data_IF_079395028264
#
_entry.id   IF_079395028264
#
_cell.length_a   1.000
_cell.length_b   1.000
_cell.length_c   1.000
_cell.angle_alpha   90.00
_cell.angle_beta   90.00
_cell.angle_gamma   90.00
#
_symmetry.space_group_name_H-M   'P 1'
#
loop_
_entity.id
_entity.type
_entity.pdbx_description
1 polymer ?
#
# COMPACT_ATOMS: atom_id res chain seq x y z
N UNK A 1 -6.43 -102.06 32.08
CA UNK A 1 -5.10 -101.19 31.09
C UNK A 1 -5.74 -100.32 30.77
N UNK A 2 -5.64 -98.88 31.23
CA UNK A 2 -5.40 -97.53 31.32
C UNK A 2 -4.32 -96.96 31.66
N UNK A 3 -3.98 -96.21 30.35
CA UNK A 3 -3.04 -95.85 30.08
C UNK A 3 -3.40 -94.06 30.44
N UNK A 4 -2.73 -93.51 31.03
CA UNK A 4 -2.89 -92.07 31.77
C UNK A 4 -1.78 -91.31 30.88
N UNK A 5 -1.95 -90.74 29.68
CA UNK A 5 -1.07 -89.33 29.24
C UNK A 5 -1.12 -87.89 30.17
N UNK A 6 -0.04 -87.83 30.78
CA UNK A 6 0.68 -86.28 31.49
C UNK A 6 0.45 -84.98 30.08
N UNK A 7 0.10 -84.10 30.42
CA UNK A 7 0.38 -83.04 29.45
C UNK A 7 1.42 -82.52 30.12
N UNK A 8 2.70 -82.11 29.27
CA UNK A 8 3.61 -81.21 29.97
C UNK A 8 3.25 -79.73 29.55
N UNK A 9 3.52 -79.27 30.66
CA UNK A 9 2.66 -77.60 30.07
C UNK A 9 4.48 -76.81 29.83
N UNK A 10 4.43 -76.32 28.83
CA UNK A 10 5.25 -75.55 28.15
C UNK A 10 4.85 -74.08 28.69
N UNK A 11 6.15 -73.56 30.01
CA UNK A 11 6.03 -72.42 29.89
C UNK A 11 6.67 -71.29 29.41
N UNK A 12 5.92 -70.54 28.03
CA UNK A 12 7.09 -69.77 27.27
C UNK A 12 7.47 -68.03 28.18
N UNK A 13 8.72 -68.07 28.50
CA UNK A 13 9.02 -66.96 29.41
C UNK A 13 9.05 -66.03 28.57
N UNK A 14 8.07 -64.97 28.34
CA UNK A 14 8.44 -63.62 27.53
C UNK A 14 8.88 -62.60 28.32
N UNK A 15 10.37 -62.59 27.63
CA UNK A 15 11.34 -61.52 28.20
C UNK A 15 11.06 -60.31 27.77
N UNK A 16 10.32 -59.44 28.47
CA UNK A 16 9.81 -57.60 28.03
C UNK A 16 11.62 -57.13 27.95
N UNK A 17 11.83 -57.30 26.81
CA UNK A 17 13.04 -56.39 26.36
C UNK A 17 12.51 -54.64 26.40
N UNK A 18 12.60 -53.96 27.58
CA UNK A 18 12.68 -52.52 28.23
C UNK A 18 13.44 -52.21 26.90
N UNK A 19 13.42 -51.22 25.87
CA UNK A 19 14.21 -50.64 24.86
C UNK A 19 14.27 -49.23 25.66
N UNK A 20 15.18 -49.30 26.68
CA UNK A 20 15.27 -47.60 27.11
C UNK A 20 15.13 -46.51 25.89
N UNK A 21 14.10 -45.94 25.39
CA UNK A 21 13.95 -44.75 25.15
C UNK A 21 14.63 -44.04 25.21
N UNK A 22 15.82 -43.67 25.10
CA UNK A 22 16.57 -42.61 26.13
C UNK A 22 15.49 -41.21 24.63
N UNK A 23 14.58 -40.42 26.15
CA UNK A 23 14.38 -39.11 25.74
C UNK A 23 15.94 -38.07 24.98
N UNK A 24 15.88 -37.99 24.21
CA UNK A 24 16.73 -37.45 23.47
C UNK A 24 15.89 -35.92 23.76
N UNK A 25 16.30 -35.45 25.09
CA UNK A 25 15.54 -33.79 25.30
C UNK A 25 15.61 -33.06 24.17
N UNK A 26 15.02 -33.19 23.06
CA UNK A 26 15.62 -31.74 22.14
C UNK A 26 16.53 -30.79 22.96
N UNK A 27 17.62 -30.10 22.54
CA UNK A 27 18.29 -29.29 23.40
C UNK A 27 17.89 -28.01 22.10
N UNK A 28 16.70 -27.27 22.52
CA UNK A 28 16.23 -26.02 21.64
C UNK A 28 17.92 -24.71 21.84
N UNK A 29 18.13 -24.65 20.77
CA UNK A 29 19.70 -23.29 20.73
C UNK A 29 19.00 -22.59 21.87
N UNK A 30 20.54 -22.32 22.77
CA UNK A 30 20.13 -21.05 23.07
C UNK A 30 20.04 -19.57 22.96
N UNK A 31 18.66 -19.32 23.17
CA UNK A 31 18.15 -18.28 22.73
C UNK A 31 18.88 -17.39 23.14
N UNK A 32 19.29 -16.20 22.38
CA UNK A 32 20.00 -14.95 23.14
C UNK A 32 19.46 -14.41 24.25
N UNK A 33 19.67 -14.02 24.95
CA UNK A 33 19.08 -13.34 26.20
C UNK A 33 18.54 -12.03 25.44
N UNK A 34 18.88 -11.55 24.61
CA UNK A 34 18.37 -10.32 23.92
C UNK A 34 17.01 -10.65 22.76
N UNK A 35 16.62 -11.65 22.53
CA UNK A 35 15.57 -12.58 21.77
C UNK A 35 14.64 -13.26 22.75
N UNK A 36 14.50 -13.04 24.16
CA UNK A 36 13.38 -13.41 24.92
C UNK A 36 12.19 -12.96 24.97
N UNK A 37 12.05 -12.38 24.11
CA UNK A 37 10.39 -11.62 23.79
C UNK A 37 10.08 -11.85 22.42
N UNK A 38 8.74 -12.01 21.96
CA UNK A 38 8.08 -11.84 20.76
C UNK A 38 8.08 -10.51 20.26
N UNK A 39 8.50 -9.50 21.05
CA UNK A 39 8.80 -8.07 20.44
C UNK A 39 9.87 -7.84 19.96
N UNK A 40 10.09 -7.72 18.67
CA UNK A 40 11.81 -7.37 17.95
C UNK A 40 11.39 -5.79 17.52
N UNK A 41 10.37 -5.46 17.70
CA UNK A 41 10.19 -4.11 17.18
C UNK A 41 10.10 -3.47 18.52
N UNK A 42 10.48 -3.99 19.87
CA UNK A 42 10.16 -2.75 20.85
C UNK A 42 11.60 -3.14 21.67
N UNK A 43 12.75 -2.90 20.98
CA UNK A 43 13.90 -3.11 21.61
C UNK A 43 14.87 -1.92 22.45
N UNK A 44 14.24 -0.59 22.08
CA UNK A 44 15.21 0.59 22.26
C UNK A 44 13.98 1.86 23.11
N UNK A 45 15.04 2.78 23.69
CA UNK A 45 14.45 3.69 24.26
C UNK A 45 13.93 4.83 23.21
N UNK A 46 12.14 5.09 23.18
CA UNK A 46 11.28 5.99 22.57
C UNK A 46 11.78 7.26 22.81
N UNK A 47 11.64 8.26 21.98
CA UNK A 47 12.25 9.07 21.75
C UNK A 47 10.96 9.89 21.55
N UNK A 48 10.37 10.95 22.07
CA UNK A 48 9.52 11.84 21.64
C UNK A 48 10.01 13.20 20.66
N UNK A 49 9.18 12.87 19.64
CA UNK A 49 9.26 13.81 18.83
C UNK A 49 7.96 15.36 18.43
N UNK A 50 9.04 16.54 19.14
CA UNK A 50 8.18 17.78 18.72
C UNK A 50 7.18 18.08 17.94
N UNK A 51 5.94 18.31 18.06
CA UNK A 51 5.27 18.64 17.00
C UNK A 51 4.77 19.79 16.66
N UNK A 52 5.03 20.30 15.50
CA UNK A 52 4.41 21.84 15.48
C UNK A 52 2.97 21.42 14.92
N UNK A 53 2.35 23.00 14.95
CA UNK A 53 0.55 22.84 14.25
C UNK A 53 0.68 22.57 12.83
N UNK A 54 -0.11 21.09 13.18
CA UNK A 54 -0.81 21.19 11.68
C UNK A 54 -1.73 21.83 11.28
N UNK A 55 -2.44 22.13 10.21
CA UNK A 55 -3.90 22.31 9.78
C UNK A 55 -3.83 21.60 8.52
N UNK A 56 -5.27 21.64 8.09
CA UNK A 56 -6.11 21.15 7.31
C UNK A 56 -6.71 22.22 6.10
N UNK A 57 -6.95 22.10 4.66
CA UNK A 57 -7.93 23.08 4.68
C UNK A 57 -7.30 22.21 2.93
N UNK A 58 -8.18 23.53 1.68
CA UNK A 58 -8.53 23.26 0.57
C UNK A 58 -9.84 22.85 0.03
N UNK A 59 -10.50 21.86 -0.35
CA UNK A 59 -11.64 21.03 -0.88
C UNK A 59 -12.29 20.58 0.17
N UNK A 60 -12.31 21.37 1.46
CA UNK A 60 -13.59 20.97 2.90
C UNK A 60 -14.20 21.87 3.22
N UNK A 61 -15.23 21.71 3.73
CA UNK A 61 -16.21 22.69 4.61
C UNK A 61 -15.85 23.27 5.75
N UNK A 62 -14.86 22.75 6.60
CA UNK A 62 -14.22 22.65 7.98
C UNK A 62 -12.74 23.02 7.99
N UNK A 63 -11.92 23.76 7.54
CA UNK A 63 -10.53 23.98 6.96
C UNK A 63 -10.24 24.30 8.91
N UNK A 64 -9.19 23.99 9.50
CA UNK A 64 -8.65 24.28 10.80
C UNK A 64 -7.50 23.97 11.26
N UNK A 65 -7.04 23.72 12.52
CA UNK A 65 -6.13 22.81 12.91
C UNK A 65 -6.48 21.56 13.59
N UNK A 66 -5.73 20.46 13.17
CA UNK A 66 -6.32 19.07 14.01
C UNK A 66 -5.48 18.75 15.68
N UNK A 67 -6.68 18.17 15.81
CA UNK A 67 -6.65 18.62 17.64
C UNK A 67 -6.22 17.31 17.44
N UNK A 68 -5.08 16.82 17.74
CA UNK A 68 -4.54 15.34 17.84
C UNK A 68 -4.94 14.99 19.18
N UNK A 69 -5.42 15.31 20.66
CA UNK A 69 -6.00 14.60 21.65
C UNK A 69 -7.11 13.86 21.43
N UNK A 70 -7.74 14.01 20.31
CA UNK A 70 -8.97 13.35 19.74
C UNK A 70 -8.47 11.95 19.04
N UNK A 71 -7.56 11.97 18.28
CA UNK A 71 -7.53 10.83 17.36
C UNK A 71 -6.56 9.75 18.13
N UNK A 72 -6.87 8.61 17.91
CA UNK A 72 -5.90 7.40 18.50
C UNK A 72 -4.33 7.46 17.88
N UNK A 73 -3.68 6.78 18.99
CA UNK A 73 -1.90 6.62 18.37
C UNK A 73 -2.32 5.08 18.03
N UNK A 74 -1.18 5.57 16.70
CA UNK A 74 -1.06 4.18 15.79
C UNK A 74 0.24 4.11 15.96
N UNK A 75 0.92 2.64 15.40
CA UNK A 75 2.11 2.42 15.20
C UNK A 75 2.25 1.78 14.22
N UNK A 76 3.69 2.54 13.27
CA UNK A 76 4.12 1.77 11.80
C UNK A 76 5.74 1.46 11.86
N UNK A 77 5.97 0.29 11.78
CA UNK A 77 7.66 -0.22 11.53
C UNK A 77 7.93 -0.17 9.83
N UNK A 78 8.83 0.76 10.10
CA UNK A 78 9.23 0.97 8.62
C UNK A 78 10.89 0.92 8.46
N UNK A 79 11.19 0.36 7.21
CA UNK A 79 12.60 0.31 6.71
C UNK A 79 12.98 1.95 5.52
N UNK A 80 13.70 2.90 6.07
CA UNK A 80 13.78 4.14 5.58
C UNK A 80 15.07 3.70 4.75
N UNK A 81 14.92 4.23 3.41
CA UNK A 81 15.69 4.06 2.13
C UNK A 81 15.32 4.93 1.33
N UNK A 82 16.22 5.78 0.55
CA UNK A 82 16.24 7.09 -0.30
C UNK A 82 17.06 6.57 -1.45
N UNK A 83 16.66 6.94 -2.66
CA UNK A 83 16.98 6.94 -3.84
C UNK A 83 18.59 8.17 -4.05
N UNK A 84 19.74 7.16 -4.33
CA UNK A 84 20.60 8.28 -4.77
C UNK A 84 20.60 8.72 -6.13
N UNK A 85 21.60 9.59 -6.57
CA UNK A 85 21.56 10.40 -7.48
C UNK A 85 22.32 8.87 -9.05
N UNK A 86 22.48 7.83 -8.58
CA UNK A 86 22.85 6.98 -9.26
C UNK A 86 21.50 6.40 -9.55
N UNK A 87 20.67 6.06 -8.84
CA UNK A 87 19.56 5.34 -9.40
C UNK A 87 19.67 3.93 -7.89
N UNK A 88 20.65 4.57 -7.56
CA UNK A 88 20.66 2.97 -6.41
C UNK A 88 19.74 3.51 -5.16
N UNK A 89 19.80 2.85 -4.00
CA UNK A 89 18.78 2.64 -2.50
C UNK A 89 20.36 2.90 -2.07
N UNK A 90 19.88 3.99 -0.89
CA UNK A 90 20.39 4.23 0.17
C UNK A 90 19.78 4.04 1.76
N UNK A 91 20.31 2.90 2.21
CA UNK A 91 19.52 2.47 3.34
C UNK A 91 19.77 3.33 4.48
N UNK A 92 18.68 4.12 5.52
CA UNK A 92 18.78 5.20 6.40
C UNK A 92 19.09 4.18 7.51
N UNK A 93 18.11 3.22 7.50
CA UNK A 93 17.84 2.72 8.98
C UNK A 93 16.17 1.88 9.65
N UNK A 94 16.07 1.30 10.55
CA UNK A 94 14.96 0.89 10.76
C UNK A 94 13.95 1.43 11.87
N UNK A 95 12.92 1.48 11.93
CA UNK A 95 12.30 2.46 12.84
C UNK A 95 10.45 1.56 13.38
N UNK A 96 10.32 1.94 14.67
CA UNK A 96 8.87 1.79 15.04
C UNK A 96 8.77 3.50 14.97
N UNK A 97 7.59 4.04 14.45
CA UNK A 97 7.44 5.01 14.90
C UNK A 97 5.63 4.91 15.22
N UNK A 98 5.68 5.56 16.38
CA UNK A 98 4.45 5.98 16.95
C UNK A 98 4.09 7.75 16.45
N UNK A 99 2.33 7.54 16.26
CA UNK A 99 1.83 8.96 16.06
C UNK A 99 0.30 8.83 15.05
N UNK A 100 -0.30 9.85 14.13
CA UNK A 100 -1.80 9.59 13.73
C UNK A 100 -1.80 9.60 12.47
N UNK A 101 -2.67 8.53 12.17
CA UNK A 101 -2.56 8.58 10.89
C UNK A 101 -3.15 9.39 10.25
N UNK A 102 -3.04 9.46 9.02
CA UNK A 102 -3.93 10.34 7.97
C UNK A 102 -5.08 10.29 7.81
N UNK A 103 -5.68 8.96 7.80
CA UNK A 103 -7.25 8.33 7.57
C UNK A 103 -7.31 9.21 8.81
N UNK A 104 -7.36 8.84 9.96
CA UNK A 104 -7.80 9.43 10.86
C UNK A 104 -7.71 11.26 11.08
N UNK A 105 -7.06 11.54 10.66
CA UNK A 105 -7.24 13.25 10.45
C UNK A 105 -7.92 13.46 9.26
N UNK A 106 -7.88 12.79 8.81
CA UNK A 106 -9.11 12.77 7.21
C UNK A 106 -10.40 12.70 7.56
N UNK A 107 -10.89 11.81 8.05
CA UNK A 107 -11.86 11.26 8.28
C UNK A 107 -13.25 11.76 9.03
N UNK A 108 -12.71 13.20 9.77
CA UNK A 108 -12.79 13.83 10.57
C UNK A 108 -13.56 15.30 9.99
N UNK A 109 -12.87 15.92 8.58
CA UNK A 109 -13.03 16.68 7.25
C UNK A 109 -14.33 16.24 6.56
N UNK A 110 -15.05 17.05 6.42
CA UNK A 110 -16.31 17.22 5.45
C UNK A 110 -15.95 17.86 4.24
N UNK A 111 -15.68 17.06 2.97
CA UNK A 111 -15.52 16.89 1.49
C UNK A 111 -16.48 18.38 0.93
N UNK A 112 -15.80 18.98 0.48
CA UNK A 112 -16.81 20.60 -0.08
C UNK A 112 -15.35 20.40 -1.80
N UNK A 113 -16.27 19.62 -2.49
CA UNK A 113 -15.19 19.03 -3.94
C UNK A 113 -15.58 20.61 -5.12
N UNK A 114 -14.61 20.75 -5.63
CA UNK A 114 -14.57 21.84 -6.06
C UNK A 114 -15.54 21.49 -7.52
N UNK A 115 -15.09 20.34 -7.92
CA UNK A 115 -15.99 19.79 -9.16
C UNK A 115 -17.03 19.20 -9.13
N UNK A 116 -17.78 18.70 -8.04
CA UNK A 116 -18.89 17.73 -8.19
C UNK A 116 -19.71 18.08 -8.30
N UNK A 117 -20.83 19.04 -9.07
CA UNK A 117 -21.35 18.95 -10.38
C UNK A 117 -20.84 18.17 -11.51
N UNK A 118 -19.43 18.37 -11.92
CA UNK A 118 -19.05 17.51 -12.59
C UNK A 118 -18.98 15.87 -12.74
N UNK A 119 -17.86 15.40 -11.66
CA UNK A 119 -18.02 14.80 -10.90
C UNK A 119 -18.06 14.40 -9.34
N UNK A 120 -19.19 13.85 -9.08
CA UNK A 120 -19.01 13.79 -7.58
C UNK A 120 -18.29 12.84 -6.86
N UNK A 121 -17.68 11.86 -7.51
CA UNK A 121 -16.76 10.61 -6.66
C UNK A 121 -16.02 11.34 -6.28
N UNK A 122 -15.57 11.26 -5.22
CA UNK A 122 -14.53 11.15 -4.11
C UNK A 122 -12.89 10.75 -4.92
N UNK A 123 -12.83 9.85 -5.56
CA UNK A 123 -11.87 8.82 -6.09
C UNK A 123 -10.71 9.76 -7.03
N UNK A 124 -10.88 10.91 -7.36
CA UNK A 124 -10.41 12.00 -8.18
C UNK A 124 -9.60 12.70 -7.44
N UNK A 125 -10.35 12.92 -6.09
CA UNK A 125 -9.27 13.65 -5.28
C UNK A 125 -7.61 13.32 -4.93
N UNK A 126 -6.93 14.60 -4.29
CA UNK A 126 -5.68 13.89 -3.89
C UNK A 126 -5.14 15.01 -2.72
N UNK A 127 -4.42 14.85 -2.28
CA UNK A 127 -4.33 15.09 -0.40
C UNK A 127 -2.23 15.84 -0.80
N UNK A 128 -2.81 16.71 -0.68
CA UNK A 128 -0.58 17.47 -0.21
C UNK A 128 -0.63 17.54 0.66
N UNK A 129 0.99 17.25 1.66
CA UNK A 129 1.06 17.53 2.51
C UNK A 129 2.14 18.27 2.25
N UNK A 130 2.75 19.32 3.29
CA UNK A 130 4.22 19.89 3.18
C UNK A 130 4.15 21.06 4.47
N UNK A 131 5.56 21.16 4.74
CA UNK A 131 6.18 21.93 5.36
C UNK A 131 6.81 23.24 5.02
N UNK A 132 6.79 23.87 6.57
CA UNK A 132 7.21 25.42 5.97
C UNK A 132 8.78 25.50 5.30
N UNK A 133 9.39 24.51 4.56
CA UNK A 133 10.85 24.26 4.16
C UNK A 133 10.50 24.27 2.99
N UNK A 134 9.33 24.19 2.51
CA UNK A 134 8.88 24.09 0.87
C UNK A 134 8.86 22.64 0.50
N UNK A 135 9.37 21.92 1.15
CA UNK A 135 8.73 20.30 0.83
C UNK A 135 7.24 19.90 0.68
N UNK A 136 7.13 19.14 -0.25
CA UNK A 136 5.95 18.28 -0.58
C UNK A 136 5.65 17.26 -1.01
N UNK A 137 4.54 16.54 -0.65
CA UNK A 137 4.63 15.24 -1.04
C UNK A 137 2.50 14.92 -1.02
N UNK A 138 2.53 14.10 -2.62
CA UNK A 138 0.77 13.76 -2.61
C UNK A 138 0.69 12.20 -2.23
N UNK A 139 -0.62 12.33 -1.51
CA UNK A 139 -1.25 10.93 -1.97
C UNK A 139 -2.63 11.16 -2.54
N UNK A 140 -2.94 9.63 -3.19
CA UNK A 140 -4.49 10.05 -3.60
C UNK A 140 -5.41 9.85 -2.21
N UNK A 141 -6.48 10.07 -2.94
CA UNK A 141 -7.69 9.77 -1.96
C UNK A 141 -7.71 8.70 -1.48
N UNK A 142 -7.66 7.48 -2.71
CA UNK A 142 -7.89 6.30 -2.53
C UNK A 142 -6.77 5.43 -1.80
N UNK A 143 -5.53 6.17 -1.69
CA UNK A 143 -4.66 5.42 -0.84
C UNK A 143 -4.59 5.28 0.40
N UNK A 144 -5.09 6.57 0.84
CA UNK A 144 -5.78 6.77 2.67
C UNK A 144 -6.67 5.89 2.87
N UNK A 145 -8.15 6.20 2.04
CA UNK A 145 -9.16 5.57 2.50
C UNK A 145 -9.56 4.12 1.66
N UNK A 146 -9.13 3.65 0.80
CA UNK A 146 -9.63 2.55 0.43
C UNK A 146 -8.89 1.09 0.37
N UNK A 147 -7.76 1.18 0.87
CA UNK A 147 -7.04 -0.36 0.99
C UNK A 147 -7.44 -0.92 2.43
N UNK A 148 -6.76 -2.15 2.28
CA UNK A 148 -6.94 -3.17 3.52
C UNK A 148 -6.33 -2.89 5.16
N UNK A 149 -5.44 -2.03 4.95
CA UNK A 149 -4.92 -1.23 5.92
C UNK A 149 -4.49 0.29 5.54
N UNK A 150 -5.35 1.05 6.52
CA UNK A 150 -5.43 2.17 6.22
C UNK A 150 -4.76 3.36 7.21
N UNK A 151 -3.72 2.62 8.36
CA UNK A 151 -3.25 3.24 8.97
C UNK A 151 -1.72 3.60 8.98
N UNK A 152 -0.93 3.22 7.65
CA UNK A 152 0.13 3.12 7.23
C UNK A 152 0.56 4.34 7.22
N UNK A 153 0.14 5.48 7.19
CA UNK A 153 0.65 6.62 6.47
C UNK A 153 0.32 7.68 8.10
N UNK A 154 1.37 8.19 8.41
CA UNK A 154 1.72 8.72 10.21
C UNK A 154 2.25 9.89 10.18
N UNK A 155 1.70 11.22 10.55
CA UNK A 155 2.96 11.87 11.55
C UNK A 155 2.95 11.34 12.63
N UNK A 156 4.30 11.40 12.62
CA UNK A 156 4.83 10.93 14.02
C UNK A 156 5.04 11.87 15.04
N UNK A 157 5.03 11.71 16.13
CA UNK A 157 5.57 12.27 17.21
C UNK A 157 6.34 11.32 18.31
N UNK A 158 6.45 10.07 18.03
CA UNK A 158 7.88 9.46 18.59
C UNK A 158 8.55 8.28 17.58
N UNK A 159 9.48 7.85 18.11
CA UNK A 159 10.53 7.28 17.29
C UNK A 159 11.17 6.23 18.19
N UNK A 160 11.40 5.32 17.58
CA UNK A 160 12.18 4.33 18.36
C UNK A 160 13.10 3.46 17.43
N UNK A 161 14.67 2.96 17.47
CA UNK A 161 15.37 2.24 16.46
C UNK A 161 14.85 1.15 16.55
N UNK A 162 14.92 0.50 15.60
CA UNK A 162 14.67 -1.44 15.80
C UNK A 162 15.99 -1.85 15.44
N UNK A 163 16.89 -2.20 16.40
CA UNK A 163 18.36 -2.43 16.68
C UNK A 163 18.74 -3.85 16.13
N UNK A 164 19.44 -4.24 15.35
CA UNK A 164 19.84 -5.68 15.31
C UNK A 164 20.70 -5.95 16.28
N UNK A 165 19.91 -7.49 16.65
CA UNK A 165 20.56 -8.10 17.99
C UNK A 165 22.14 -8.25 17.96
N UNK A 166 22.71 -8.36 16.73
CA UNK A 166 23.88 -9.07 16.29
C UNK A 166 24.89 -8.12 15.76
N UNK A 167 24.74 -6.73 15.35
CA UNK A 167 25.41 -5.77 14.83
C UNK A 167 25.56 -4.78 15.36
N UNK A 168 24.23 -4.27 16.18
CA UNK A 168 24.07 -3.54 17.04
C UNK A 168 24.03 -1.77 16.52
N UNK A 169 23.66 -2.11 15.48
CA UNK A 169 23.71 -0.55 14.43
C UNK A 169 22.87 0.77 15.29
N UNK A 170 22.71 1.34 15.06
CA UNK A 170 22.42 2.34 15.64
C UNK A 170 21.65 3.94 14.92
N UNK A 171 20.86 3.56 13.97
CA UNK A 171 20.32 4.35 13.25
C UNK A 171 20.40 6.00 13.43
N UNK A 172 20.46 6.89 12.64
CA UNK A 172 20.63 8.52 13.04
C UNK A 172 18.80 8.36 13.57
N UNK A 173 18.62 9.18 14.34
CA UNK A 173 17.15 9.66 15.16
C UNK A 173 16.64 10.92 14.27
N UNK A 174 15.38 11.15 13.80
CA UNK A 174 15.13 12.52 13.47
C UNK A 174 14.78 13.41 14.77
N UNK A 175 14.91 14.81 14.48
CA UNK A 175 14.79 16.12 15.74
C UNK A 175 13.34 16.38 15.84
N UNK A 176 12.79 16.09 14.87
CA UNK A 176 11.05 16.59 14.88
C UNK A 176 10.07 15.79 14.67
N UNK A 177 9.24 16.22 14.63
CA UNK A 177 7.67 15.28 14.02
C UNK A 177 8.21 15.06 12.49
N UNK A 178 7.59 13.76 12.13
CA UNK A 178 7.85 13.64 10.84
C UNK A 178 6.79 12.74 10.46
N UNK A 179 6.44 13.14 8.77
CA UNK A 179 5.36 12.49 7.92
C UNK A 179 6.40 11.49 7.69
N UNK A 180 5.05 9.75 7.87
CA UNK A 180 5.88 8.38 7.36
C UNK A 180 4.84 7.66 7.03
N UNK A 181 5.28 7.36 5.49
CA UNK A 181 5.02 6.41 4.98
C UNK A 181 5.36 4.78 4.78
N UNK A 182 4.51 3.82 5.53
CA UNK A 182 4.69 2.56 5.77
C UNK A 182 4.50 1.76 4.96
N UNK A 183 4.08 2.24 3.55
CA UNK A 183 4.04 1.43 2.45
C UNK A 183 4.96 1.53 1.16
N UNK A 184 6.09 2.38 1.48
CA UNK A 184 6.86 3.10 0.55
C UNK A 184 7.96 2.26 0.93
N UNK A 185 8.73 1.80 -0.70
CA UNK A 185 9.87 0.76 -0.57
C UNK A 185 11.03 2.34 -0.35
N UNK A 186 10.87 2.98 -1.35
CA UNK A 186 11.86 4.35 -0.57
C UNK A 186 11.18 5.63 -0.23
N UNK A 187 11.80 5.81 0.88
CA UNK A 187 10.82 6.82 1.81
C UNK A 187 10.73 8.13 1.37
N UNK A 188 11.37 8.49 0.33
CA UNK A 188 11.00 10.02 -0.14
C UNK A 188 9.66 10.90 0.23
N UNK A 189 8.88 10.34 0.60
CA UNK A 189 7.65 10.93 1.04
C UNK A 189 7.57 11.34 2.47
N UNK A 190 8.44 10.75 3.45
CA UNK A 190 8.89 11.11 4.38
C UNK A 190 9.23 12.10 4.97
N UNK A 191 8.73 13.68 4.77
CA UNK A 191 9.04 14.77 5.67
C UNK A 191 8.92 15.39 6.66
N UNK A 192 9.85 16.17 7.13
CA UNK A 192 10.37 16.29 8.41
C UNK A 192 9.36 17.31 8.48
N UNK A 193 8.68 17.59 10.04
CA UNK A 193 7.83 18.93 10.21
C UNK A 193 6.83 19.12 9.61
N UNK A 194 5.83 18.19 9.07
CA UNK A 194 5.02 18.56 8.10
C UNK A 194 3.96 19.47 8.93
N UNK A 195 3.63 21.04 8.07
CA UNK A 195 2.52 21.78 8.96
C UNK A 195 1.22 22.17 8.16
N UNK A 196 1.15 21.29 6.85
CA UNK A 196 -0.33 21.46 6.19
C UNK A 196 -0.57 20.22 5.51
N UNK A 197 -1.87 20.08 5.67
CA UNK A 197 -2.63 19.17 4.52
C UNK A 197 -3.47 19.90 3.69
N UNK A 198 -3.40 19.49 2.61
CA UNK A 198 -4.21 20.31 1.39
C UNK A 198 -5.14 19.09 0.53
N UNK A 199 -6.22 19.44 1.02
CA UNK A 199 -7.22 18.92 0.22
C UNK A 199 -7.71 19.01 -1.37
N UNK A 200 -7.49 18.03 -2.67
CA UNK A 200 -7.52 19.30 -3.86
C UNK A 200 -8.10 18.17 -4.81
N UNK A 201 -8.84 18.39 -5.95
CA UNK A 201 -9.01 17.78 -7.16
C UNK A 201 -7.70 17.79 -8.20
N UNK A 202 -7.58 16.98 -8.75
CA UNK A 202 -6.65 17.08 -10.05
C UNK A 202 -7.79 17.99 -11.27
N UNK A 203 -6.57 19.06 -11.62
CA UNK A 203 -7.36 19.57 -12.79
C UNK A 203 -6.95 18.74 -14.08
N UNK A 204 -8.06 18.18 -14.23
CA UNK A 204 -8.18 17.35 -15.12
C UNK A 204 -10.01 17.30 -15.78
N UNK A 205 -10.07 17.54 -17.10
CA UNK A 205 -11.49 18.12 -17.58
C UNK A 205 -11.94 16.37 -18.41
N UNK A 206 -12.32 15.68 -17.76
CA UNK A 206 -13.37 14.62 -18.98
C UNK A 206 -14.92 14.49 -19.32
N UNK A 207 -15.36 14.32 -20.57
CA UNK A 207 -16.22 14.48 -20.27
C UNK A 207 -17.20 13.13 -19.88
N UNK A 208 -17.92 13.32 -19.18
CA UNK A 208 -18.97 12.59 -18.12
C UNK A 208 -19.86 12.13 -19.64
N UNK A 209 -19.88 10.57 -19.97
CA UNK A 209 -21.24 9.90 -20.67
C UNK A 209 -21.83 8.65 -20.03
N UNK A 210 -22.63 8.40 -18.76
CA UNK A 210 -22.92 7.20 -18.45
C UNK A 210 -23.88 6.59 -19.23
N UNK A 211 -24.20 6.84 -20.02
CA UNK A 211 -25.07 6.17 -21.24
C UNK A 211 -24.15 5.99 -22.25
N UNK A 212 -22.99 5.76 -22.74
CA UNK A 212 -22.49 5.36 -23.59
C UNK A 212 -22.98 4.05 -24.06
N UNK A 213 -22.51 3.28 -25.00
CA UNK A 213 -22.99 1.57 -25.25
C UNK A 213 -22.49 1.82 -26.68
N UNK A 214 -21.79 0.70 -27.14
CA UNK A 214 -21.00 -0.32 -25.74
C UNK A 214 -20.00 0.72 -25.40
N UNK A 215 -20.11 0.41 -24.18
CA UNK A 215 -18.48 1.09 -23.65
C UNK A 215 -17.75 -0.20 -23.61
N UNK A 216 -16.83 0.34 -24.99
CA UNK A 216 -15.76 -0.23 -25.28
C UNK A 216 -14.71 0.36 -25.74
N UNK A 217 -13.82 0.21 -25.36
CA UNK A 217 -12.07 1.02 -26.24
C UNK A 217 -11.09 -0.24 -26.41
N UNK A 218 -10.33 -0.07 -27.50
CA UNK A 218 -9.71 -0.83 -27.72
C UNK A 218 -8.03 -0.14 -27.20
N UNK A 219 -8.04 0.97 -27.72
CA UNK A 219 -6.80 1.62 -27.13
C UNK A 219 -7.01 2.46 -25.63
N UNK A 220 -5.97 2.34 -25.24
CA UNK A 220 -5.53 3.50 -24.60
C UNK A 220 -4.43 4.47 -24.65
N UNK A 221 -4.94 5.60 -24.22
CA UNK A 221 -4.11 6.73 -24.61
C UNK A 221 -3.28 6.94 -23.46
N UNK A 222 -2.03 7.29 -23.48
CA UNK A 222 -0.90 7.88 -22.82
C UNK A 222 -0.58 8.90 -22.88
N UNK A 223 -0.56 9.72 -21.73
CA UNK A 223 -0.26 10.89 -21.78
C UNK A 223 0.79 11.33 -20.64
N UNK A 224 2.05 11.69 -21.55
CA UNK A 224 3.71 12.31 -20.27
C UNK A 224 3.68 13.26 -19.65
N UNK A 225 4.26 13.55 -18.85
CA UNK A 225 4.48 14.97 -18.02
C UNK A 225 4.53 16.19 -18.72
N UNK A 226 4.90 15.80 -20.27
CA UNK A 226 5.18 16.82 -21.14
C UNK A 226 4.06 17.15 -21.92
N UNK A 227 2.77 16.38 -21.81
CA UNK A 227 1.60 16.62 -22.42
C UNK A 227 1.83 15.91 -23.54
N UNK A 228 2.61 15.00 -24.08
CA UNK A 228 3.00 13.97 -25.15
C UNK A 228 1.89 13.09 -25.32
N UNK A 229 1.14 12.69 -26.34
CA UNK A 229 0.25 11.70 -26.39
C UNK A 229 1.24 10.32 -27.19
N UNK A 230 0.93 9.33 -26.35
CA UNK A 230 1.04 8.01 -27.07
C UNK A 230 0.35 6.55 -26.69
N UNK A 231 0.25 6.20 -27.34
CA UNK A 231 -0.66 4.74 -27.32
C UNK A 231 -0.04 4.04 -26.46
N UNK A 232 -1.02 2.89 -25.31
CA UNK A 232 0.02 2.34 -24.24
C UNK A 232 0.06 0.69 -25.18
N UNK A 233 1.50 0.41 -25.27
CA UNK A 233 1.26 -0.75 -25.87
C UNK A 233 2.03 -2.25 -24.66
N UNK A 234 0.87 -2.83 -25.36
CA UNK A 234 1.04 -4.51 -24.41
C UNK A 234 2.05 -5.01 -25.56
N UNK A 235 3.36 -4.95 -24.42
CA UNK A 235 4.28 -5.05 -24.83
C UNK A 235 5.00 -6.75 -24.81
N UNK A 236 5.27 -7.11 -26.73
CA UNK A 236 6.12 -8.41 -26.39
C UNK A 236 6.66 -8.98 -25.42
N UNK A 237 6.35 -9.92 -25.08
CA UNK A 237 7.06 -11.06 -23.39
C UNK A 237 6.81 -10.27 -22.46
N UNK A 238 5.85 -9.43 -21.72
CA UNK A 238 4.96 -8.89 -20.66
C UNK A 238 4.06 -10.40 -20.15
N UNK A 239 4.85 -10.96 -18.74
CA UNK A 239 4.09 -11.96 -18.39
C UNK A 239 2.47 -11.81 -17.33
N UNK A 240 1.55 -12.43 -17.72
CA UNK A 240 0.29 -12.01 -17.00
C UNK A 240 0.64 -12.54 -15.76
N UNK A 241 -0.44 -12.07 -14.49
CA UNK A 241 -0.64 -12.69 -13.41
C UNK A 241 -1.55 -12.91 -13.09
N UNK A 242 -2.12 -13.53 -12.02
CA UNK A 242 -3.69 -13.97 -11.56
C UNK A 242 -3.26 -13.74 -10.28
N UNK A 243 -4.29 -12.50 -9.57
CA UNK A 243 -4.72 -12.48 -8.17
C UNK A 243 -6.00 -12.84 -7.83
N UNK A 244 -6.23 -14.20 -6.86
CA UNK A 244 -7.45 -14.68 -6.06
C UNK A 244 -8.34 -13.38 -5.12
N UNK A 245 -9.09 -13.06 -5.86
CA UNK A 245 -9.77 -11.47 -4.93
C UNK A 245 -11.51 -12.12 -4.19
N UNK A 246 -11.80 -11.12 -3.69
CA UNK A 246 -13.11 -10.79 -3.69
C UNK A 246 -13.55 -9.89 -3.80
N UNK A 247 -14.20 -9.46 -4.93
CA UNK A 247 -14.63 -8.20 -6.00
C UNK A 247 -15.57 -7.32 -5.04
N UNK A 248 -15.25 -6.10 -3.96
CA UNK A 248 -16.38 -6.27 -2.91
C UNK A 248 -16.75 -4.30 -3.46
N UNK A 249 -17.93 -4.33 -3.84
CA UNK A 249 -18.16 -2.76 -4.58
C UNK A 249 -19.31 -2.19 -2.86
N UNK A 250 -18.91 -0.57 -2.87
CA UNK A 250 -19.16 0.01 -1.28
C UNK A 250 -21.09 -0.24 -1.69
N UNK A 251 -21.28 -0.05 -3.37
CA UNK A 251 -22.65 0.00 -3.37
C UNK A 251 -23.99 -1.17 -3.69
N UNK A 252 -23.35 -2.20 -3.99
CA UNK A 252 -23.84 -3.59 -4.39
C UNK A 252 -23.84 -4.66 -3.80
N UNK A 253 -22.16 -4.75 -2.92
CA UNK A 253 -21.93 -5.72 -1.96
C UNK A 253 -20.99 -6.72 -3.11
N UNK A 254 -20.69 -8.10 -2.90
CA UNK A 254 -20.07 -8.85 -4.19
C UNK A 254 -20.47 -8.50 -5.25
N UNK A 255 -19.28 -8.51 -5.70
CA UNK A 255 -19.25 -8.22 -7.21
C UNK A 255 -18.68 -9.57 -8.02
N UNK A 256 -17.47 -10.50 -7.43
CA UNK A 256 -17.07 -11.44 -7.89
C UNK A 256 -16.32 -11.98 -7.08
N UNK A 257 -15.78 -13.47 -6.89
CA UNK A 257 -15.00 -13.97 -6.29
C UNK A 257 -14.19 -15.35 -7.32
N UNK A 258 -14.28 -14.69 -8.36
CA UNK A 258 -13.09 -15.60 -9.26
C UNK A 258 -12.17 -14.19 -9.12
N UNK A 259 -10.95 -15.04 -9.65
CA UNK A 259 -9.78 -14.59 -9.88
C UNK A 259 -9.52 -13.45 -11.20
N UNK A 260 -8.56 -12.84 -11.03
CA UNK A 260 -8.45 -11.58 -11.93
C UNK A 260 -7.29 -12.41 -12.65
N UNK A 261 -7.69 -12.16 -13.78
CA UNK A 261 -5.88 -12.48 -14.56
C UNK A 261 -5.38 -11.06 -15.45
N UNK A 262 -4.28 -10.71 -15.30
CA UNK A 262 -4.13 -9.52 -16.31
C UNK A 262 -2.41 -9.53 -16.03
N UNK A 263 -1.64 -8.14 -16.76
CA UNK A 263 -0.31 -7.45 -16.23
C UNK A 263 -0.75 -6.79 -15.77
N UNK A 264 0.79 -6.72 -15.01
CA UNK A 264 0.81 -4.89 -14.03
C UNK A 264 1.00 -3.83 -14.43
N UNK A 265 -0.03 -2.96 -14.27
CA UNK A 265 -0.14 -1.69 -14.81
C UNK A 265 1.22 -0.87 -15.17
N UNK A 266 2.05 -1.29 -13.93
CA UNK A 266 3.98 -0.54 -13.66
C UNK A 266 4.73 -1.00 -14.57
N UNK A 267 4.23 -2.05 -14.97
CA UNK A 267 5.50 -2.42 -16.09
C UNK A 267 4.91 -1.74 -17.25
N UNK A 268 4.26 -2.06 -17.77
CA UNK A 268 3.32 -0.53 -19.13
C UNK A 268 4.37 0.06 -19.01
N UNK A 269 4.02 1.00 -17.74
CA UNK A 269 4.37 2.46 -17.66
C UNK A 269 5.53 2.40 -17.59
N UNK A 270 7.25 2.12 -17.15
CA UNK A 270 7.89 1.87 -16.35
C UNK A 270 9.04 2.83 -17.63
N UNK A 271 8.37 2.72 -18.78
CA UNK A 271 9.51 3.72 -19.40
C UNK A 271 8.80 5.09 -20.10
N UNK A 272 7.58 5.52 -19.96
CA UNK A 272 7.00 6.74 -19.69
C UNK A 272 7.05 7.53 -18.25
N UNK A 273 7.60 6.48 -17.18
CA UNK A 273 6.91 6.99 -15.90
C UNK A 273 7.84 7.00 -15.44
N UNK A 274 9.69 7.69 -15.59
CA UNK A 274 11.19 7.39 -15.08
C UNK A 274 10.98 7.25 -13.57
N UNK A 275 11.88 6.95 -12.74
CA UNK A 275 12.65 6.67 -11.35
C UNK A 275 13.11 7.79 -11.27
N UNK A 276 12.37 9.07 -10.38
CA UNK A 276 13.13 10.05 -9.59
C UNK A 276 12.22 10.11 -8.57
N UNK A 277 13.17 11.06 -7.57
CA UNK A 277 13.00 11.65 -6.36
C UNK A 277 11.59 12.38 -6.38
N UNK A 278 11.23 13.35 -7.62
CA UNK A 278 9.99 14.54 -7.86
C UNK A 278 8.65 13.29 -8.34
N UNK A 279 9.11 12.59 -8.97
CA UNK A 279 8.37 11.82 -9.06
C UNK A 279 7.52 10.78 -8.06
N UNK A 280 8.51 10.65 -7.42
CA UNK A 280 7.95 9.53 -5.76
C UNK A 280 7.51 10.50 -5.06
N UNK A 281 7.75 11.55 -4.70
CA UNK A 281 6.99 12.81 -4.18
C UNK A 281 5.99 13.44 -4.38
N UNK A 282 5.62 13.51 -5.91
CA UNK A 282 4.49 14.76 -6.61
C UNK A 282 3.93 14.01 -7.92
N UNK A 283 4.14 12.95 -7.83
CA UNK A 283 4.10 11.86 -9.49
C UNK A 283 2.51 11.78 -8.68
N UNK A 284 1.82 11.95 -9.90
CA UNK A 284 0.20 11.42 -9.75
C UNK A 284 -0.14 11.10 -11.25
N UNK A 285 -0.75 9.98 -11.15
CA UNK A 285 -1.83 9.11 -12.47
C UNK A 285 -3.00 9.48 -12.31
N UNK A 286 -3.83 10.04 -13.48
CA UNK A 286 -5.23 9.77 -13.10
C UNK A 286 -5.53 9.10 -14.58
N UNK A 287 -6.02 7.78 -14.07
CA UNK A 287 -6.77 7.03 -14.77
C UNK A 287 -8.13 6.95 -15.30
N UNK A 288 -8.43 7.38 -16.53
CA UNK A 288 -9.95 7.17 -17.04
C UNK A 288 -10.70 5.86 -17.86
N UNK A 289 -11.46 6.47 -17.46
CA UNK A 289 -12.95 5.38 -18.83
C UNK A 289 -13.26 6.35 -20.05
N UNK A 290 -13.63 5.33 -21.20
CA UNK A 290 -14.40 6.14 -22.00
C UNK A 290 -15.47 6.79 -21.68
N UNK A 291 -15.94 6.52 -20.78
CA UNK A 291 -17.29 7.42 -20.15
C UNK A 291 -16.89 8.35 -19.18
N UNK A 292 -15.76 8.59 -19.00
CA UNK A 292 -15.08 9.89 -18.30
C UNK A 292 -15.24 9.53 -16.73
N UNK A 293 -15.34 8.48 -16.39
CA UNK A 293 -15.37 7.71 -14.80
C UNK A 293 -13.71 7.90 -14.31
N UNK A 294 -13.39 8.31 -13.80
CA UNK A 294 -12.03 8.31 -13.45
C UNK A 294 -11.57 8.78 -11.74
N UNK A 295 -10.31 7.86 -11.45
CA UNK A 295 -9.03 8.04 -10.58
C UNK A 295 -7.79 8.83 -10.69
N UNK A 296 -7.29 9.08 -9.62
CA UNK A 296 -6.19 9.20 -9.11
C UNK A 296 -5.17 8.46 -8.23
N UNK A 297 -4.21 8.49 -8.74
CA UNK A 297 -3.36 7.10 -8.14
C UNK A 297 -1.91 8.02 -8.29
N UNK A 298 -1.24 7.93 -7.00
CA UNK A 298 0.22 8.67 -7.06
C UNK A 298 1.20 7.62 -7.52
N UNK A 299 2.35 8.37 -8.00
CA UNK A 299 3.30 7.37 -8.52
C UNK A 299 3.85 6.53 -7.60
N UNK A 300 3.88 6.62 -6.21
CA UNK A 300 4.44 5.82 -5.02
C UNK A 300 3.67 4.14 -5.11
N UNK A 301 2.00 4.63 -5.25
CA UNK A 301 1.20 3.45 -5.12
C UNK A 301 1.36 2.73 -6.44
N UNK A 302 2.17 3.01 -7.65
CA UNK A 302 2.53 2.11 -8.39
C UNK A 302 3.38 1.63 -8.37
N UNK A 303 4.71 2.34 -8.51
CA UNK A 303 6.69 1.97 -8.47
C UNK A 303 7.07 2.13 -7.50
N UNK A 304 6.42 2.53 -6.23
CA UNK A 304 7.38 2.37 -5.28
C UNK A 304 6.41 1.48 -4.05
N UNK A 305 5.74 1.07 -4.10
CA UNK A 305 4.86 0.06 -2.99
C UNK A 305 6.14 -1.44 -2.37
N UNK A 306 5.90 -1.32 -0.96
CA UNK A 306 6.72 -2.29 -0.32
C UNK A 306 6.30 -3.79 -0.19
N UNK A 307 4.81 -3.73 -0.49
CA UNK A 307 3.97 -4.93 0.12
C UNK A 307 3.21 -5.75 -1.06
N UNK A 308 3.73 -5.45 -2.59
CA UNK A 308 3.65 -5.80 -4.13
C UNK A 308 2.03 -6.72 -4.28
N UNK A 309 1.27 -5.20 -3.92
CA UNK A 309 -0.06 -5.14 -3.90
C UNK A 309 -0.48 -3.96 -5.05
N UNK A 310 -0.07 -4.85 -6.72
CA UNK A 310 0.37 -3.60 -7.44
C UNK A 310 -1.17 -3.52 -8.27
N UNK A 311 -1.74 -2.92 -9.30
CA UNK A 311 -2.45 -2.60 -9.63
C UNK A 311 -2.60 -3.34 -11.24
N UNK A 312 -3.55 -4.06 -11.17
CA UNK A 312 -3.67 -5.00 -12.60
C UNK A 312 -4.14 -4.55 -13.79
N UNK A 313 -3.56 -4.66 -15.06
CA UNK A 313 -4.58 -4.02 -16.18
C UNK A 313 -5.13 -5.26 -16.25
N UNK A 314 -6.35 -5.59 -16.98
CA UNK A 314 -7.08 -6.90 -17.49
C UNK A 314 -7.30 -6.22 -18.74
N UNK A 315 -6.71 -7.61 -19.61
CA UNK A 315 -6.97 -7.25 -21.63
C UNK A 315 -8.02 -8.44 -22.09
N UNK A 316 -9.51 -8.07 -21.71
CA UNK A 316 -10.25 -9.20 -22.65
C UNK A 316 -11.02 -8.46 -23.80
N UNK A 317 -10.50 -8.83 -24.92
CA UNK A 317 -11.09 -8.26 -25.99
C UNK A 317 -12.53 -8.44 -26.80
N UNK A 318 -12.78 -9.99 -25.79
CA UNK A 318 -14.42 -10.08 -25.78
C UNK A 318 -14.94 -9.07 -24.93
N UNK A 319 -14.84 -8.69 -23.85
CA UNK A 319 -15.81 -7.69 -23.23
C UNK A 319 -16.71 -6.82 -23.15
N UNK A 320 -17.38 -7.00 -24.18
CA UNK A 320 -18.07 -5.82 -24.84
C UNK A 320 -18.71 -4.83 -23.55
N UNK A 321 -19.70 -5.39 -22.33
CA UNK A 321 -20.18 -4.49 -21.06
C UNK A 321 -18.96 -3.88 -20.56
N UNK A 322 -17.87 -4.48 -19.85
CA UNK A 322 -16.75 -3.20 -19.01
C UNK A 322 -15.56 -3.23 -20.19
N UNK A 323 -15.32 -3.50 -21.63
CA UNK A 323 -14.51 -2.68 -22.48
C UNK A 323 -13.52 -3.79 -22.10
N UNK A 324 -12.33 -3.55 -23.22
CA UNK A 324 -11.56 -4.84 -23.40
C UNK A 324 -10.52 -4.43 -22.19
N UNK A 325 -9.71 -3.02 -21.94
CA UNK A 325 -8.75 -2.73 -21.09
C UNK A 325 -9.46 -2.57 -19.75
N UNK A 326 -9.60 -3.20 -18.67
CA UNK A 326 -9.91 -2.70 -17.28
C UNK A 326 -9.26 -2.91 -16.51
N UNK A 327 -9.02 -1.69 -15.00
CA UNK A 327 -7.70 -1.18 -14.33
C UNK A 327 -8.91 -2.84 -12.79
N UNK A 328 -7.89 -3.28 -12.20
CA UNK A 328 -8.45 -3.69 -11.27
C UNK A 328 -7.06 -3.38 -10.06
N UNK A 329 -7.33 -2.53 -9.02
CA UNK A 329 -6.65 -1.98 -7.69
C UNK A 329 -6.38 -3.25 -6.91
N UNK A 330 -5.23 -4.32 -6.86
CA UNK A 330 -5.37 -4.80 -5.84
C UNK A 330 -5.71 -5.27 -4.57
N UNK A 331 -4.69 -3.86 -4.10
CA UNK A 331 -5.07 -3.37 -2.58
C UNK A 331 -6.22 -2.61 -2.02
N UNK A 332 -6.88 -2.26 -2.95
CA UNK A 332 -8.21 -1.97 -2.65
C UNK A 332 -9.60 -3.14 -1.74
N UNK A 333 -9.80 -2.33 -0.74
CA UNK A 333 -11.28 -3.09 -0.31
C UNK A 333 -12.10 -2.64 -1.04
N UNK A 334 -12.46 -1.74 -1.29
CA UNK A 334 -13.60 -1.49 -2.01
C UNK A 334 -13.26 -1.18 -4.03
N UNK A 335 -14.20 -1.81 -4.86
CA UNK A 335 -14.14 -1.42 -6.02
C UNK A 335 -14.36 -0.29 -6.99
N UNK A 336 -14.07 0.71 -6.13
CA UNK A 336 -14.71 2.42 -6.55
C UNK A 336 -13.42 2.68 -7.47
N UNK A 337 -12.25 2.05 -7.29
CA UNK A 337 -11.13 2.37 -8.21
C UNK A 337 -10.99 1.80 -9.61
N UNK A 338 -11.81 0.65 -9.56
CA UNK A 338 -11.58 -0.42 -10.55
C UNK A 338 -12.09 0.85 -11.95
N UNK A 339 -11.45 0.86 -13.52
CA UNK A 339 -12.05 1.54 -13.97
C UNK A 339 -12.41 0.23 -15.39
N UNK A 340 -13.69 0.17 -15.43
CA UNK A 340 -13.99 -0.53 -17.26
C UNK A 340 -13.94 0.65 -18.03
N UNK A 341 -13.80 0.27 -19.30
CA UNK A 341 -13.00 0.55 -20.48
C UNK A 341 -12.14 1.53 -20.63
N UNK A 342 -11.22 1.04 -20.14
CA UNK A 342 -10.50 2.05 -20.11
C UNK A 342 -9.69 2.92 -21.06
N UNK A 343 -9.03 4.14 -21.07
CA UNK A 343 -9.37 4.86 -22.36
C UNK A 343 -8.49 5.69 -22.70
N UNK A 344 -8.19 6.21 -20.92
CA UNK A 344 -6.70 7.22 -20.85
C UNK A 344 -5.79 7.13 -19.37
N UNK A 345 -4.53 7.67 -19.88
CA UNK A 345 -3.75 7.57 -18.25
C UNK A 345 -2.91 8.72 -18.26
N UNK A 346 -3.21 9.67 -17.83
CA UNK A 346 -2.55 10.80 -18.16
C UNK A 346 -1.31 10.65 -16.52
N UNK A 347 -0.10 11.28 -16.85
CA UNK A 347 0.86 11.21 -16.17
C UNK A 347 1.22 12.90 -15.65
N UNK A 348 0.97 13.48 -14.40
CA UNK A 348 1.55 14.69 -14.38
C UNK A 348 2.33 15.02 -12.89
N UNK A 349 3.01 15.94 -11.98
CA UNK A 349 3.54 16.38 -11.27
C UNK A 349 2.71 17.18 -10.18
N UNK A 350 2.55 17.50 -9.47
CA UNK A 350 1.92 18.07 -8.44
C UNK A 350 2.35 19.21 -7.69
#
# INVERSE_FOLDING_TARGET
MKKILFPVLLMIAWSCNQTKVSEQVAQFPKVDSLEQTNNFYDNEPVQGLPMVKLAVDGEIANPGAVDFSKLPLRSVIVKEALLNADGTNKFIGAYRYDGYSLFDILNEVKIQKKNADVFPPIIDLYVEVSNDAGEKVVFSWGELFYPNNLHRIIIANAVMRIVPSKTKDLWPLPMASKLVVGNDLLTERNISNPTKITVRSLDASYTINKDLKPLFCDRVKLVDIAGKESELNLSKGLSTVTFNTIFYGRGRGIHSTTPFTGYYLKDMLVASCPMSKDNIQRGMLTIAGLDGYRMSVTYSELFNRNDQQDFLLIDDPKNMEGGRFRLFPACDFFSDRAIKAMAEIRFSVQ
#
